data_IF_797692346504
#
_entry.id   IF_797692346504
#
_cell.length_a   1.000
_cell.length_b   1.000
_cell.length_c   1.000
_cell.angle_alpha   90.00
_cell.angle_beta   90.00
_cell.angle_gamma   90.00
#
_symmetry.space_group_name_H-M   'P 1'
#
loop_
_entity.id
_entity.type
_entity.pdbx_description
1 polymer ?
#
# COMPACT_ATOMS: atom_id res chain seq x y z
N UNK A 1 -5.96 -10.55 0.07
CA UNK A 1 -5.53 -10.69 0.98
C UNK A 1 -3.98 -11.07 0.94
N UNK A 2 -3.14 -9.82 0.09
CA UNK A 2 -1.97 -9.39 0.58
C UNK A 2 -1.48 -8.34 1.08
N UNK A 3 -1.67 -7.87 2.19
CA UNK A 3 -1.33 -7.50 3.04
C UNK A 3 -0.63 -8.47 4.34
N UNK A 4 0.44 -8.82 4.42
CA UNK A 4 0.97 -9.97 4.93
C UNK A 4 1.84 -8.79 5.80
N UNK A 5 0.89 -8.29 6.81
CA UNK A 5 1.57 -7.82 7.89
C UNK A 5 1.58 -8.13 9.56
N UNK A 6 2.50 -8.35 10.31
CA UNK A 6 2.07 -7.95 11.75
C UNK A 6 1.52 -6.54 12.13
N UNK A 7 0.51 -7.16 12.99
CA UNK A 7 -0.25 -6.15 13.31
C UNK A 7 -1.42 -5.68 12.64
N UNK A 8 -1.20 -5.57 11.17
CA UNK A 8 -3.29 -5.21 10.55
C UNK A 8 -3.80 -6.15 11.07
N UNK A 9 -3.94 -6.00 12.24
CA UNK A 9 -5.58 -7.23 13.01
C UNK A 9 -6.45 -6.77 12.39
N UNK A 10 -7.29 -8.39 11.24
CA UNK A 10 -8.15 -8.46 10.72
C UNK A 10 -8.14 -8.99 9.29
N UNK A 11 -8.44 -10.20 9.09
CA UNK A 11 -8.54 -10.71 7.76
C UNK A 11 -9.56 -9.58 6.64
N UNK A 12 -10.10 -9.27 7.17
CA UNK A 12 -11.08 -8.84 6.22
C UNK A 12 -11.13 -7.53 5.86
N UNK A 13 -10.17 -6.59 6.08
CA UNK A 13 -10.08 -4.69 5.39
C UNK A 13 -9.59 -5.04 3.67
N UNK A 14 -10.81 -4.86 2.98
CA UNK A 14 -10.52 -4.54 1.91
C UNK A 14 -10.12 -3.12 1.63
N UNK A 15 -9.35 -2.72 0.81
CA UNK A 15 -8.97 -1.28 0.05
C UNK A 15 -8.81 -1.36 -1.17
N UNK A 16 -9.28 -0.46 -2.15
CA UNK A 16 -9.33 0.00 -3.64
C UNK A 16 -7.78 0.56 -3.34
N UNK A 17 -6.76 0.44 -5.14
CA UNK A 17 -5.81 1.41 -5.22
C UNK A 17 -6.52 1.68 -6.62
N UNK A 18 -6.75 2.74 -6.68
CA UNK A 18 -7.10 3.79 -7.71
C UNK A 18 -6.67 4.93 -8.12
N UNK A 19 -6.47 5.51 -8.83
CA UNK A 19 -6.30 7.16 -10.07
C UNK A 19 -7.08 7.79 -9.27
N UNK A 20 -7.12 9.21 -9.09
CA UNK A 20 -7.93 10.42 -8.25
C UNK A 20 -9.12 10.11 -9.52
N UNK A 21 -8.86 10.32 -10.40
CA UNK A 21 -9.89 10.99 -11.99
C UNK A 21 -11.36 9.58 -12.10
N UNK A 22 -10.79 8.11 -12.04
CA UNK A 22 -12.37 7.48 -11.57
C UNK A 22 -13.08 7.82 -10.55
N UNK A 23 -12.21 8.00 -9.85
CA UNK A 23 -13.29 8.33 -8.44
C UNK A 23 -13.97 9.95 -8.39
N UNK A 24 -13.47 11.08 -8.86
CA UNK A 24 -13.57 12.30 -9.21
C UNK A 24 -15.00 11.82 -10.63
N UNK A 25 -14.63 11.32 -11.63
CA UNK A 25 -16.24 11.22 -12.47
C UNK A 25 -16.90 10.31 -11.93
N UNK A 26 -16.75 9.53 -10.77
CA UNK A 26 -18.10 8.58 -10.48
C UNK A 26 -18.77 9.69 -9.62
N UNK A 27 -18.13 10.90 -8.61
CA UNK A 27 -18.21 11.35 -7.83
C UNK A 27 -17.91 10.94 -6.60
N UNK A 28 -17.45 11.73 -5.40
CA UNK A 28 -16.90 11.42 -4.33
C UNK A 28 -17.78 10.96 -3.33
N UNK A 29 -19.05 11.66 -3.30
CA UNK A 29 -19.93 10.96 -1.94
C UNK A 29 -20.48 9.48 -2.58
N UNK A 30 -20.96 9.42 -3.88
CA UNK A 30 -21.59 8.37 -4.49
C UNK A 30 -20.52 6.99 -4.19
N UNK A 31 -19.02 7.45 -4.33
CA UNK A 31 -17.72 6.43 -4.74
C UNK A 31 -18.00 6.27 -3.20
N UNK A 32 -17.88 6.93 -1.88
CA UNK A 32 -17.49 6.63 -0.69
C UNK A 32 -19.00 5.89 0.13
N UNK A 33 -20.02 6.10 -0.54
CA UNK A 33 -21.11 5.58 -0.04
C UNK A 33 -21.19 4.29 -0.49
N UNK A 34 -20.59 3.71 -1.61
CA UNK A 34 -20.71 2.33 -2.28
C UNK A 34 -19.71 1.98 -1.75
N UNK A 35 -18.62 2.36 -1.30
CA UNK A 35 -17.39 1.66 -0.43
C UNK A 35 -17.86 1.57 0.60
N UNK A 36 -18.87 2.35 1.52
CA UNK A 36 -19.60 1.69 3.18
C UNK A 36 -20.33 0.54 2.96
N UNK A 37 -21.04 0.20 1.62
CA UNK A 37 -21.84 -0.68 1.17
C UNK A 37 -20.86 -2.07 1.35
N UNK A 38 -20.17 -2.02 0.76
CA UNK A 38 -19.18 -2.97 0.21
C UNK A 38 -18.02 -3.34 1.12
N UNK A 39 -18.04 -2.21 2.54
CA UNK A 39 -17.40 -3.06 3.81
C UNK A 39 -15.41 -2.91 3.05
N UNK A 40 -15.52 -1.44 2.14
CA UNK A 40 -14.23 -0.71 1.83
C UNK A 40 -14.13 -0.35 3.21
N UNK A 41 -12.68 -0.70 3.64
CA UNK A 41 -12.17 -0.15 4.94
C UNK A 41 -10.82 1.31 4.43
N UNK A 42 -10.51 1.18 3.08
CA UNK A 42 -9.43 1.90 3.00
C UNK A 42 -9.31 2.49 1.08
N UNK A 43 -8.93 3.43 1.32
CA UNK A 43 -8.23 3.57 -0.36
C UNK A 43 -7.16 3.94 -0.88
N UNK A 44 -5.99 3.81 -1.99
CA UNK A 44 -4.33 4.29 -1.71
C UNK A 44 -4.67 5.23 -3.45
N UNK A 45 -4.69 6.22 -3.21
CA UNK A 45 -4.95 7.31 -4.46
C UNK A 45 -3.12 7.86 -4.63
N UNK A 46 -2.72 7.41 -5.51
CA UNK A 46 -1.18 7.65 -5.67
C UNK A 46 -0.88 9.06 -6.65
N UNK A 47 -1.98 9.35 -7.16
CA UNK A 47 -2.03 10.96 -8.11
C UNK A 47 -2.61 12.02 -7.38
N UNK A 48 -2.76 12.08 -6.20
CA UNK A 48 -3.11 13.07 -4.85
C UNK A 48 -2.03 13.57 -4.29
N UNK A 49 -1.96 14.77 -4.34
CA UNK A 49 -0.35 15.32 -3.48
C UNK A 49 -0.72 15.63 -2.21
N UNK A 50 -0.54 14.92 -1.05
CA UNK A 50 -0.54 15.91 0.11
C UNK A 50 -1.04 16.90 0.45
N UNK A 51 -0.48 17.80 -0.28
CA UNK A 51 -1.79 19.68 -0.15
C UNK A 51 -3.20 19.52 -0.86
N UNK A 52 -3.58 18.71 -1.74
CA UNK A 52 -4.41 17.83 -2.19
C UNK A 52 -5.85 16.94 -1.54
N UNK A 53 -5.03 16.62 -0.77
CA UNK A 53 -5.51 15.28 0.21
C UNK A 53 -6.94 15.27 0.87
N UNK A 54 -7.02 16.56 1.34
CA UNK A 54 -8.28 16.94 1.90
C UNK A 54 -9.63 17.08 1.18
N UNK A 55 -9.23 17.02 0.03
CA UNK A 55 -10.48 17.22 -1.11
C UNK A 55 -11.04 15.94 -1.35
N UNK A 56 -10.30 14.58 -0.87
CA UNK A 56 -10.74 13.28 -1.23
C UNK A 56 -10.94 12.62 0.41
N UNK A 57 -10.04 13.59 1.47
CA UNK A 57 -10.32 12.59 2.74
C UNK A 57 -11.69 13.42 3.62
N UNK A 58 -11.92 14.47 3.57
CA UNK A 58 -13.47 14.93 3.96
C UNK A 58 -14.24 13.94 3.58
N UNK A 59 -14.59 13.62 2.23
CA UNK A 59 -16.05 12.91 1.76
C UNK A 59 -15.60 11.05 2.25
N UNK A 60 -14.24 10.93 2.25
CA UNK A 60 -14.27 9.40 2.70
C UNK A 60 -13.87 9.20 3.86
N UNK A 61 -13.89 10.39 5.02
CA UNK A 61 -13.78 10.22 6.46
C UNK A 61 -15.73 10.00 6.74
N UNK A 62 -16.32 10.60 5.82
CA UNK A 62 -17.58 10.76 6.30
C UNK A 62 -18.42 9.16 6.36
N UNK A 63 -17.77 8.40 5.27
CA UNK A 63 -17.88 7.07 5.34
C UNK A 63 -17.51 6.04 5.90
N UNK A 64 -16.43 6.35 6.87
CA UNK A 64 -15.43 5.71 7.35
C UNK A 64 -14.35 4.68 6.33
N UNK A 65 -14.31 5.30 5.59
CA UNK A 65 -12.99 5.16 4.43
C UNK A 65 -12.15 5.38 4.70
N UNK A 66 -10.53 5.22 5.15
CA UNK A 66 -9.45 5.70 5.11
C UNK A 66 -8.63 6.64 3.96
N UNK A 67 -7.83 7.63 3.73
CA UNK A 67 -7.44 7.48 2.23
C UNK A 67 -5.77 7.26 3.09
N UNK A 68 -5.46 6.18 2.67
CA UNK A 68 -3.95 5.62 3.04
C UNK A 68 -2.49 6.44 2.36
N UNK A 69 -1.86 6.86 3.59
CA UNK A 69 -0.43 7.66 2.85
C UNK A 69 0.36 7.31 2.37
N UNK A 70 0.93 8.11 1.15
CA UNK A 70 1.59 7.39 0.77
C UNK A 70 3.01 8.39 0.96
N UNK A 71 4.19 7.47 0.94
CA UNK A 71 5.51 8.27 1.28
C UNK A 71 6.91 7.52 -0.18
N UNK A 72 6.68 8.58 -0.48
CA UNK A 72 8.22 8.34 -1.50
C UNK A 72 8.89 8.45 -1.12
N UNK A 73 10.60 8.93 -1.56
CA UNK A 73 12.09 9.11 -1.39
C UNK A 73 11.63 10.42 -1.32
N UNK A 74 11.68 11.44 -0.35
CA UNK A 74 11.82 12.72 -0.46
C UNK A 74 12.80 13.48 0.44
N UNK A 75 12.67 14.39 1.02
CA UNK A 75 13.01 15.66 2.59
C UNK A 75 12.27 14.57 3.36
N UNK A 76 13.50 14.77 4.86
CA UNK A 76 12.75 14.07 5.81
C UNK A 76 12.04 14.55 6.71
N UNK A 77 12.00 16.08 6.52
CA UNK A 77 10.71 16.87 6.97
C UNK A 77 9.28 17.08 6.34
N UNK A 78 9.67 16.32 4.83
CA UNK A 78 8.17 16.19 4.46
C UNK A 78 7.51 14.52 4.87
N UNK A 79 8.58 13.84 4.51
CA UNK A 79 8.32 12.20 5.41
C UNK A 79 7.53 12.29 6.88
N UNK A 80 8.40 13.07 7.56
CA UNK A 80 7.44 13.41 9.18
C UNK A 80 6.17 14.12 9.10
N UNK A 81 6.03 15.18 7.86
CA UNK A 81 4.66 15.91 8.03
C UNK A 81 3.64 15.11 7.44
N UNK A 82 4.03 14.19 6.43
CA UNK A 82 3.03 13.03 6.31
C UNK A 82 2.89 11.87 6.98
N UNK A 83 3.47 11.61 7.72
CA UNK A 83 3.72 10.43 8.49
C UNK A 83 2.72 10.60 9.92
N UNK A 84 2.76 11.79 10.18
CA UNK A 84 2.27 12.47 11.79
C UNK A 84 0.78 12.55 11.51
N UNK A 85 0.11 12.44 10.14
CA UNK A 85 -1.40 12.71 9.40
C UNK A 85 -1.81 11.07 9.26
N UNK A 86 -1.05 10.14 9.07
CA UNK A 86 -1.18 8.90 8.59
C UNK A 86 -2.33 7.77 9.54
N UNK A 87 -3.47 7.49 8.43
CA UNK A 87 -4.10 6.27 9.48
C UNK A 87 -4.10 4.96 8.45
N UNK A 88 -4.25 3.88 9.48
CA UNK A 88 -4.34 2.93 8.89
C UNK A 88 -3.04 2.44 8.83
N UNK A 89 -2.22 2.30 7.71
CA UNK A 89 -1.19 1.84 7.21
C UNK A 89 -0.19 3.23 6.47
N UNK A 90 0.88 3.29 6.63
CA UNK A 90 1.52 4.38 5.12
C UNK A 90 2.42 3.31 4.26
N UNK A 91 2.07 3.54 2.98
CA UNK A 91 2.33 3.03 2.19
C UNK A 91 3.92 3.80 1.91
N UNK A 92 5.14 2.83 1.94
CA UNK A 92 5.94 3.15 1.39
C UNK A 92 6.80 2.87 -0.03
N UNK A 93 6.80 3.72 -0.56
CA UNK A 93 7.38 3.67 -2.36
C UNK A 93 8.89 3.58 -2.14
N UNK A 94 9.26 2.13 -2.85
CA UNK A 94 11.02 1.97 -2.53
C UNK A 94 11.54 2.24 -3.74
N UNK A 95 11.00 3.20 -4.62
CA UNK A 95 11.84 3.77 -5.76
C UNK A 95 11.01 4.82 -6.09
N UNK A 96 11.49 6.17 -6.57
CA UNK A 96 10.74 7.16 -7.32
C UNK A 96 10.57 6.67 -9.09
N UNK A 97 9.41 6.22 -9.27
CA UNK A 97 9.82 5.97 -11.36
C UNK A 97 8.95 4.72 -11.41
N UNK A 98 8.43 4.60 -12.84
CA UNK A 98 7.24 3.66 -13.19
C UNK A 98 7.90 2.26 -12.38
N UNK A 99 6.26 1.74 -12.91
CA UNK A 99 5.99 0.51 -12.71
C UNK A 99 7.22 -0.60 -13.10
N UNK A 100 8.11 -1.83 -12.69
CA UNK A 100 8.99 -2.45 -13.57
C UNK A 100 9.63 -3.51 -12.82
N UNK A 101 9.84 -4.48 -12.98
CA UNK A 101 11.10 -5.63 -11.89
C UNK A 101 12.46 -4.15 -12.22
N UNK A 102 13.06 -4.06 -10.81
CA UNK A 102 14.41 -3.57 -11.10
C UNK A 102 15.20 -4.49 -10.03
N UNK A 103 16.11 -4.70 -10.63
CA UNK A 103 17.48 -5.66 -9.95
C UNK A 103 18.38 -4.67 -8.45
N UNK A 104 18.14 -3.44 -8.56
CA UNK A 104 18.63 -2.56 -7.48
C UNK A 104 17.82 -1.61 -6.75
N UNK A 105 17.62 -1.56 -5.71
CA UNK A 105 17.13 -0.05 -4.87
C UNK A 105 18.06 0.40 -4.64
N UNK A 106 18.58 1.32 -5.23
CA UNK A 106 19.40 2.64 -4.38
C UNK A 106 18.82 2.96 -3.21
N UNK A 107 17.25 3.82 -2.78
CA UNK A 107 16.99 4.53 -2.07
C UNK A 107 17.17 4.11 -0.28
N UNK A 108 17.85 4.76 0.13
CA UNK A 108 17.95 4.26 2.55
C UNK A 108 16.35 4.12 2.55
N UNK A 109 16.33 3.18 2.72
CA UNK A 109 15.03 2.52 3.08
C UNK A 109 14.64 2.49 4.62
N UNK A 110 15.95 2.32 5.03
CA UNK A 110 15.65 2.07 6.48
C UNK A 110 15.87 3.40 6.98
N UNK A 111 16.11 4.40 6.72
CA UNK A 111 16.34 5.92 6.87
C UNK A 111 14.79 6.34 6.75
N UNK A 112 14.01 6.06 5.60
CA UNK A 112 12.43 6.73 5.67
C UNK A 112 12.06 6.00 6.47
N UNK A 113 11.75 4.95 6.67
CA UNK A 113 11.31 4.04 7.98
C UNK A 113 11.42 4.84 9.52
N UNK A 114 12.44 5.15 9.58
CA UNK A 114 13.33 5.66 10.72
C UNK A 114 12.78 7.07 11.02
N UNK A 115 12.56 7.37 10.35
CA UNK A 115 11.74 9.32 10.12
C UNK A 115 10.73 9.00 10.49
N UNK A 116 9.93 7.97 9.53
CA UNK A 116 8.16 7.85 10.23
C UNK A 116 7.73 7.40 11.69
N UNK A 117 8.82 6.54 11.73
CA UNK A 117 8.77 6.13 13.23
C UNK A 117 9.06 6.58 14.49
N UNK A 118 9.60 7.75 13.59
CA UNK A 118 10.07 9.28 14.74
C UNK A 118 8.74 9.89 15.51
N UNK A 119 7.71 9.83 14.69
CA UNK A 119 6.29 10.86 14.63
C UNK A 119 5.53 9.76 14.90
N UNK A 120 5.26 8.53 14.47
CA UNK A 120 3.94 7.94 14.51
C UNK A 120 4.02 6.19 14.65
N UNK A 121 3.25 5.71 15.69
CA UNK A 121 3.21 4.41 15.52
C UNK A 121 2.47 3.51 14.31
N UNK A 122 1.96 4.24 13.36
CA UNK A 122 1.34 3.39 12.32
C UNK A 122 1.93 2.92 11.53
N UNK A 123 1.62 1.57 11.44
CA UNK A 123 2.32 0.59 10.72
C UNK A 123 2.85 1.00 9.21
N UNK A 124 4.10 1.10 8.60
CA UNK A 124 4.28 0.93 7.29
C UNK A 124 4.42 0.01 6.88
N UNK A 125 4.59 -0.59 5.32
CA UNK A 125 4.42 -1.03 4.76
C UNK A 125 5.44 -0.97 2.95
N UNK A 126 6.31 -1.52 2.53
CA UNK A 126 6.88 -1.16 1.36
C UNK A 126 7.09 -1.54 0.61
N UNK A 127 6.31 -1.36 -0.63
CA UNK A 127 5.63 -2.10 -1.91
C UNK A 127 6.59 -1.08 -2.95
N UNK A 128 6.65 -1.32 -4.21
CA UNK A 128 6.84 -1.20 -5.62
C UNK A 128 7.91 -2.34 -5.71
N UNK A 129 7.66 -3.01 -6.99
CA UNK A 129 8.64 -3.98 -7.73
C UNK A 129 9.61 -4.88 -6.71
N UNK A 130 8.23 -5.76 -5.77
CA UNK A 130 8.92 -6.83 -4.97
C UNK A 130 7.76 -7.74 -5.37
N UNK A 131 8.80 -9.14 -6.10
CA UNK A 131 8.14 -10.07 -6.56
C UNK A 131 8.44 -11.17 -6.03
N UNK A 132 10.25 -11.61 -5.87
CA UNK A 132 10.58 -12.64 -4.79
C UNK A 132 10.34 -12.63 -3.29
N UNK A 133 10.30 -14.21 -2.53
CA UNK A 133 10.51 -13.98 -1.43
C UNK A 133 11.42 -13.58 -0.81
N UNK A 134 12.82 -13.25 -1.43
CA UNK A 134 13.32 -12.86 -0.45
C UNK A 134 13.61 -10.86 -0.81
N UNK A 135 12.94 -10.47 -1.67
CA UNK A 135 13.03 -9.44 -1.72
C UNK A 135 11.73 -8.74 -0.38
N UNK A 136 10.92 -9.85 -0.86
CA UNK A 136 9.88 -9.44 1.33
C UNK A 136 10.27 -9.72 2.06
N UNK A 137 11.38 -10.58 2.12
CA UNK A 137 11.98 -10.51 3.65
C UNK A 137 12.85 -9.71 3.77
N UNK A 138 13.27 -9.02 2.86
CA UNK A 138 13.98 -8.14 3.04
C UNK A 138 13.31 -6.67 3.68
N UNK A 139 12.42 -6.69 2.86
CA UNK A 139 11.31 -5.33 2.84
C UNK A 139 10.55 -5.65 4.22
N UNK A 140 10.12 -7.01 4.98
CA UNK A 140 9.48 -6.90 6.38
C UNK A 140 10.55 -6.78 7.43
N UNK A 141 12.13 -6.84 7.36
CA UNK A 141 13.12 -6.61 8.15
C UNK A 141 12.92 -5.36 8.29
N UNK A 142 12.81 -4.66 7.61
CA UNK A 142 12.72 -3.27 7.87
C UNK A 142 11.51 -2.15 8.43
N UNK A 143 10.51 -3.04 7.88
CA UNK A 143 9.31 -2.23 7.88
C UNK A 143 8.10 -3.33 8.77
N UNK A 144 6.76 -2.88 8.73
CA UNK A 144 6.08 -3.68 9.27
C UNK A 144 5.06 -5.18 7.92
N UNK A 145 5.43 -4.65 6.99
CA UNK A 145 5.22 -6.06 5.99
C UNK A 145 5.95 -5.13 4.48
N UNK A 146 5.41 -5.88 3.60
CA UNK A 146 5.82 -6.02 2.06
C UNK A 146 4.39 -6.06 1.46
N UNK A 147 4.57 -5.25 -0.01
CA UNK A 147 3.42 -4.65 -0.82
C UNK A 147 3.68 -5.58 -2.39
N UNK A 148 2.95 -6.90 -2.22
CA UNK A 148 3.15 -7.28 -3.69
C UNK A 148 1.94 -6.88 -4.73
N UNK A 149 1.94 -6.35 -6.07
CA UNK A 149 1.18 -6.74 -6.75
C UNK A 149 1.16 -7.12 -7.83
N UNK A 150 2.21 -5.71 -8.81
CA UNK A 150 2.61 -6.62 -10.59
C UNK A 150 2.85 -8.00 -10.46
N UNK A 151 3.00 -8.65 -9.41
CA UNK A 151 3.53 -10.16 -9.72
C UNK A 151 2.36 -11.19 -9.99
N UNK A 152 1.37 -10.63 -8.72
CA UNK A 152 0.24 -11.44 -8.79
C UNK A 152 -0.77 -10.78 -10.09
N UNK A 153 -0.86 -9.45 -10.82
CA UNK A 153 -1.08 -9.38 -11.53
C UNK A 153 -0.70 -10.26 -12.82
N UNK A 154 0.50 -10.50 -13.05
CA UNK A 154 1.19 -11.36 -14.05
C UNK A 154 0.34 -12.30 -13.86
N UNK A 155 0.35 -13.47 -12.89
CA UNK A 155 0.13 -14.15 -12.68
C UNK A 155 -1.46 -14.69 -12.92
N UNK A 156 -2.62 -14.19 -12.94
CA UNK A 156 -3.83 -13.64 -13.56
C UNK A 156 -3.39 -13.64 -14.64
N UNK A 157 -2.72 -12.77 -15.74
CA UNK A 157 -2.71 -12.44 -16.97
C UNK A 157 -2.15 -13.68 -17.65
N UNK A 158 -1.69 -14.64 -16.92
CA UNK A 158 -1.26 -16.20 -17.50
C UNK A 158 -2.24 -16.89 -17.53
N UNK A 159 -2.72 -17.03 -16.21
CA UNK A 159 -3.58 -18.20 -16.23
C UNK A 159 -5.19 -18.11 -15.86
N UNK A 160 -5.23 -16.88 -16.29
CA UNK A 160 -6.80 -16.03 -16.22
C UNK A 160 -8.06 -16.73 -15.40
N UNK A 161 -8.92 -17.56 -15.42
CA UNK A 161 -9.67 -18.03 -14.52
C UNK A 161 -9.30 -19.00 -13.60
N UNK A 162 -7.97 -19.35 -14.00
CA UNK A 162 -7.41 -20.68 -13.46
C UNK A 162 -6.24 -20.37 -12.62
N UNK A 163 -6.23 -19.23 -12.29
CA UNK A 163 -5.31 -18.53 -11.41
C UNK A 163 -4.88 -18.11 -10.08
N UNK A 164 -6.20 -19.09 -9.16
CA UNK A 164 -6.56 -18.92 -7.99
C UNK A 164 -5.17 -19.55 -7.21
N UNK A 165 -5.32 -21.12 -7.74
CA UNK A 165 -4.50 -21.97 -6.63
C UNK A 165 -2.61 -21.90 -7.64
N UNK A 166 -2.26 -21.02 -8.39
CA UNK A 166 -0.83 -20.26 -8.43
C UNK A 166 -0.87 -19.08 -7.92
N UNK A 167 -1.87 -18.74 -7.53
CA UNK A 167 -2.17 -17.20 -7.06
C UNK A 167 -1.59 -17.41 -5.38
N UNK A 168 -2.62 -18.30 -5.17
CA UNK A 168 -2.22 -19.68 -3.65
C UNK A 168 -0.83 -20.09 -3.10
N UNK A 169 -0.22 -20.69 -4.31
CA UNK A 169 1.58 -20.97 -3.92
C UNK A 169 2.48 -19.93 -3.77
N UNK A 170 1.93 -19.01 -4.76
CA UNK A 170 2.64 -17.77 -5.03
C UNK A 170 2.99 -17.06 -3.46
N UNK A 171 1.81 -16.83 -2.85
CA UNK A 171 1.15 -16.01 -1.54
C UNK A 171 1.81 -16.70 -0.39
N UNK A 172 1.60 -18.43 -0.69
CA UNK A 172 2.20 -18.80 0.19
C UNK A 172 3.61 -19.09 0.66
N UNK A 173 4.92 -18.93 -0.52
CA UNK A 173 5.68 -18.88 -0.33
C UNK A 173 6.46 -17.42 0.18
N UNK A 174 5.38 -16.52 -0.26
CA UNK A 174 5.68 -14.93 -0.27
C UNK A 174 5.47 -14.51 1.46
N UNK A 175 4.62 -15.29 2.20
CA UNK A 175 4.35 -15.07 3.50
C UNK A 175 5.25 -16.26 4.22
N UNK A 176 5.84 -17.23 4.03
CA UNK A 176 6.77 -18.35 4.71
C UNK A 176 8.21 -17.02 4.86
N UNK A 177 7.91 -16.82 3.87
CA UNK A 177 9.83 -15.87 3.68
C UNK A 177 9.30 -14.46 5.19
N UNK A 178 8.39 -14.52 5.04
CA UNK A 178 8.38 -12.82 5.62
C UNK A 178 7.97 -12.94 7.42
N UNK A 179 7.54 -14.48 7.61
CA UNK A 179 7.51 -15.02 8.58
C UNK A 179 8.91 -15.65 9.39
N UNK A 180 9.72 -16.01 8.50
CA UNK A 180 11.32 -15.86 9.63
C UNK A 180 11.87 -15.15 9.95
#
# INVERSE_FOLDING_TARGET
>A
DCLLSRGLGDVYKRQFMTYVNPVFHYGYEKFFTKCEELGISAIIIPDVPYEEKAEVEAPAKTHGVKVISMIAPTSESRIRQIASEAEGFIYVVSSMGVTGVRSEIKTNLPAIVESIRAVTDVPCAIGFGISTPEQAKAMASISDGAIVGSAIVKIIAKYGKDAAPYIGEYVKSMKEAVAE
#
